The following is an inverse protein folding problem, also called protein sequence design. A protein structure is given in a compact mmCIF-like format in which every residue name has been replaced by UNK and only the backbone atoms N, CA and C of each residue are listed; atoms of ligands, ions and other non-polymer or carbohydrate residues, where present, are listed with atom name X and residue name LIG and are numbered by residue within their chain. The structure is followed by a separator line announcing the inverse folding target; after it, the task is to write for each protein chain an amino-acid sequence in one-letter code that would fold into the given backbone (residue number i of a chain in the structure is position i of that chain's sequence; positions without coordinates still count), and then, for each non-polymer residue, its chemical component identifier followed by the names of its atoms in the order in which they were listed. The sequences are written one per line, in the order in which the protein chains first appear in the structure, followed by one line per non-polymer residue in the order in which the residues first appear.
data_IF_703894246939
#
_entry.id   IF_703894246939
#
_cell.length_a   1.000
_cell.length_b   1.000
_cell.length_c   1.000
_cell.angle_alpha   90.00
_cell.angle_beta   90.00
_cell.angle_gamma   90.00
#
_symmetry.space_group_name_H-M   'P 1'
#
loop_
_entity.id
_entity.type
_entity.pdbx_description
1 polymer ?
#
# COMPACT_ATOMS: atom_id res chain seq x y z
N UNK A 1 -5.46 3.47 -14.14
CA UNK A 1 -4.02 4.09 -14.60
C UNK A 1 -3.40 4.35 -13.77
N UNK A 2 -2.66 3.87 -12.98
CA UNK A 2 -1.69 4.27 -11.36
C UNK A 2 -0.80 5.18 -11.97
N UNK A 3 -0.52 6.71 -11.58
CA UNK A 3 0.75 7.36 -11.48
C UNK A 3 1.95 6.38 -11.01
N UNK A 4 3.19 6.29 -12.57
CA UNK A 4 4.22 6.39 -12.01
C UNK A 4 5.44 7.09 -11.17
N UNK A 5 5.34 6.84 -10.23
CA UNK A 5 6.31 8.30 -9.35
C UNK A 5 7.29 7.41 -9.39
N UNK A 6 7.85 6.11 -9.34
CA UNK A 6 8.90 5.96 -9.00
C UNK A 6 8.67 4.38 -10.17
N UNK A 7 10.07 4.03 -11.29
CA UNK A 7 9.99 3.18 -12.03
C UNK A 7 10.69 1.93 -11.45
N UNK A 8 10.86 0.62 -12.06
CA UNK A 8 11.16 -0.35 -11.71
C UNK A 8 12.24 -1.33 -13.12
N UNK A 9 13.62 -1.02 -12.56
CA UNK A 9 14.78 -1.21 -13.57
C UNK A 9 15.37 -2.01 -13.20
N UNK A 10 15.55 -3.35 -13.95
CA UNK A 10 16.48 -4.26 -13.47
C UNK A 10 16.13 -5.34 -12.07
N UNK A 11 14.87 -4.77 -11.51
CA UNK A 11 14.26 -4.61 -10.13
C UNK A 11 14.68 -4.09 -9.13
N UNK A 12 15.21 -2.87 -9.43
CA UNK A 12 15.72 -1.96 -8.49
C UNK A 12 14.93 -0.72 -8.86
N UNK A 13 14.14 0.00 -8.33
CA UNK A 13 13.45 0.81 -8.11
C UNK A 13 13.96 2.19 -8.75
N UNK A 14 14.00 3.14 -9.75
CA UNK A 14 14.41 4.14 -10.28
C UNK A 14 13.78 5.40 -10.03
N UNK A 15 14.14 6.99 -9.84
CA UNK A 15 13.41 7.76 -10.16
C UNK A 15 12.49 7.93 -11.65
N UNK A 16 11.78 8.43 -11.55
CA UNK A 16 11.29 8.83 -12.70
C UNK A 16 11.24 11.05 -12.99
N UNK A 17 10.55 11.56 -14.19
CA UNK A 17 10.96 12.87 -14.22
C UNK A 17 10.14 13.49 -12.64
N UNK A 18 8.96 12.94 -11.71
CA UNK A 18 8.14 13.20 -11.04
C UNK A 18 9.05 13.26 -9.90
N UNK A 19 10.15 12.48 -9.61
CA UNK A 19 11.36 12.69 -8.42
C UNK A 19 12.19 14.10 -8.60
N UNK A 20 12.11 14.62 -9.72
CA UNK A 20 12.95 15.73 -10.10
C UNK A 20 12.18 17.14 -10.29
N UNK A 21 10.90 17.11 -10.38
CA UNK A 21 9.80 17.71 -10.24
C UNK A 21 8.63 18.32 -9.16
N UNK A 22 8.85 17.45 -8.68
CA UNK A 22 7.96 17.21 -7.44
C UNK A 22 8.95 17.72 -5.80
N UNK A 23 8.94 18.72 -5.18
CA UNK A 23 9.87 19.40 -4.81
C UNK A 23 9.77 18.56 -3.34
N UNK A 24 9.05 17.93 -2.51
CA UNK A 24 9.39 16.58 -1.67
C UNK A 24 9.81 15.43 -1.80
N UNK A 25 9.73 15.48 -3.39
CA UNK A 25 10.77 14.32 -3.91
C UNK A 25 12.29 14.49 -3.71
N UNK A 26 12.19 15.66 -5.11
CA UNK A 26 13.86 16.14 -4.83
C UNK A 26 14.53 16.89 -3.79
N UNK A 27 13.98 17.42 -2.86
CA UNK A 27 14.52 17.43 -1.29
C UNK A 27 15.28 16.28 -0.59
N UNK A 28 14.43 15.14 -0.98
CA UNK A 28 14.98 13.92 -0.47
C UNK A 28 16.45 13.65 -1.40
N UNK A 29 16.54 13.50 -3.04
CA UNK A 29 18.10 13.69 -3.12
C UNK A 29 18.85 14.35 -3.09
N UNK A 30 18.32 15.64 -2.89
CA UNK A 30 19.58 16.62 -2.42
C UNK A 30 19.78 16.14 -1.37
N UNK A 31 18.81 16.47 -0.27
CA UNK A 31 20.06 15.93 0.95
C UNK A 31 19.84 14.35 1.43
N UNK A 32 20.09 13.70 0.46
CA UNK A 32 20.56 11.94 0.74
C UNK A 32 20.95 11.41 -0.95
N UNK A 33 22.34 12.36 -1.44
CA UNK A 33 22.22 11.87 -2.62
C UNK A 33 23.27 10.24 -3.22
N UNK A 34 23.95 9.91 -1.81
CA UNK A 34 23.97 8.40 -2.01
C UNK A 34 22.94 7.52 -1.46
N UNK A 35 22.17 8.03 -1.49
CA UNK A 35 21.11 7.28 -0.18
C UNK A 35 19.87 7.01 -0.56
N UNK A 36 19.45 8.65 -1.45
CA UNK A 36 18.10 8.44 -1.82
C UNK A 36 17.32 7.50 -2.32
N UNK A 37 18.05 6.37 -2.92
CA UNK A 37 17.71 5.13 -4.17
C UNK A 37 16.65 4.06 -3.15
N UNK A 38 17.72 4.32 -1.11
CA UNK A 38 17.00 3.61 -0.56
C UNK A 38 15.49 4.16 0.32
N UNK A 39 15.63 5.46 0.47
CA UNK A 39 14.44 6.33 0.87
C UNK A 39 13.07 5.90 -0.04
N UNK A 40 13.35 6.00 -1.60
CA UNK A 40 12.31 5.95 -2.68
C UNK A 40 12.09 4.23 -2.29
N UNK A 41 12.70 3.54 -2.27
CA UNK A 41 12.81 1.93 -2.31
C UNK A 41 11.65 2.02 -0.92
N UNK A 42 12.40 2.51 -0.25
CA UNK A 42 11.17 2.54 1.30
C UNK A 42 9.43 3.42 0.86
N UNK A 43 9.81 4.66 0.36
CA UNK A 43 8.45 5.31 0.11
C UNK A 43 7.39 4.52 -1.32
N UNK A 44 8.23 3.68 -2.41
CA UNK A 44 7.72 3.06 -2.79
C UNK A 44 7.26 1.79 -2.32
N UNK A 45 7.75 1.08 -1.91
CA UNK A 45 6.98 -0.24 -0.68
C UNK A 45 5.98 -0.12 0.20
N UNK A 46 5.79 1.42 0.94
CA UNK A 46 4.82 1.99 1.92
C UNK A 46 3.88 2.58 1.23
N UNK A 47 3.75 2.96 -0.39
CA UNK A 47 2.41 3.31 -0.96
C UNK A 47 2.25 2.74 -1.85
N UNK A 48 2.92 1.93 -2.79
CA UNK A 48 2.50 1.83 -3.96
C UNK A 48 1.45 0.49 -3.76
N UNK A 49 -0.11 1.18 -4.54
CA UNK A 49 -1.03 -0.34 -4.01
C UNK A 49 -1.20 -1.13 -5.03
N UNK A 50 -0.09 -1.18 -5.61
CA UNK A 50 -0.01 -2.61 -6.79
C UNK A 50 0.72 -3.53 -6.37
N UNK A 51 -0.65 -4.99 -6.09
CA UNK A 51 0.35 -6.05 -5.33
C UNK A 51 1.74 -6.86 -6.30
N UNK A 52 1.24 -6.97 -7.98
CA UNK A 52 2.36 -7.42 -8.56
C UNK A 52 3.27 -6.49 -8.38
N UNK A 53 3.56 -5.22 -8.07
CA UNK A 53 5.04 -4.62 -7.64
C UNK A 53 5.35 -4.09 -6.45
N UNK A 54 4.23 -4.46 -5.21
CA UNK A 54 4.81 -4.09 -4.10
C UNK A 54 4.46 -5.60 -3.34
N UNK A 55 5.84 -6.25 -3.01
CA UNK A 55 5.81 -7.69 -2.07
C UNK A 55 5.12 -7.57 -0.98
N UNK A 56 4.81 -6.45 -0.49
CA UNK A 56 4.99 -5.78 1.43
C UNK A 56 3.46 -5.56 1.19
N UNK A 57 2.48 -5.38 -0.09
CA UNK A 57 1.10 -5.17 -0.21
C UNK A 57 -0.12 -5.59 1.00
N UNK A 58 0.19 -7.27 1.06
CA UNK A 58 -0.35 -8.11 2.09
C UNK A 58 -0.17 -7.72 3.43
N UNK A 59 1.19 -7.05 3.86
CA UNK A 59 1.85 -6.99 5.18
C UNK A 59 0.84 -5.99 5.91
N UNK A 60 0.34 -6.78 7.52
CA UNK A 60 -0.21 -5.83 8.33
C UNK A 60 0.09 -4.60 8.57
N UNK A 61 0.09 -3.19 8.85
CA UNK A 61 0.28 -1.84 8.58
C UNK A 61 0.78 -1.77 9.69
N UNK A 62 0.70 -2.15 11.40
CA UNK A 62 1.81 -1.97 12.27
C UNK A 62 3.40 -2.56 11.99
N UNK A 63 3.69 -3.79 11.06
CA UNK A 63 4.53 -4.42 10.88
C UNK A 63 5.17 -4.01 9.64
N UNK A 64 4.73 -3.69 8.81
CA UNK A 64 4.88 -3.22 7.09
C UNK A 64 6.46 -2.51 7.47
N UNK A 65 6.21 -1.33 8.07
CA UNK A 65 7.24 -0.25 8.54
C UNK A 65 8.46 -1.35 8.77
N UNK A 66 8.95 -1.50 9.42
CA UNK A 66 9.85 -2.80 10.08
C UNK A 66 10.35 -3.77 9.42
N UNK A 67 9.56 -4.59 8.62
CA UNK A 67 9.79 -5.07 7.50
C UNK A 67 10.30 -4.90 6.30
N UNK A 68 9.75 -4.15 6.06
CA UNK A 68 10.75 -3.59 4.61
C UNK A 68 11.85 -2.57 5.19
N UNK A 69 12.28 -2.04 6.37
CA UNK A 69 13.66 -1.11 7.02
C UNK A 69 14.41 -2.15 6.52
N UNK A 70 14.30 -3.50 7.74
CA UNK A 70 15.34 -4.76 7.22
C UNK A 70 15.35 -5.30 6.15
N UNK A 71 14.88 -5.37 5.81
CA UNK A 71 14.79 -6.40 3.90
C UNK A 71 15.47 -4.82 2.83
N UNK A 72 15.54 -3.67 2.95
CA UNK A 72 16.10 -3.06 2.47
C UNK A 72 17.48 -2.68 3.27
N UNK A 73 17.56 -2.56 3.99
CA UNK A 73 18.82 -2.36 4.72
C UNK A 73 19.27 -0.78 4.94
N UNK A 74 18.05 0.00 5.20
CA UNK A 74 17.89 1.03 5.43
C UNK A 74 18.15 1.95 7.02
N UNK A 75 19.32 2.37 6.96
CA UNK A 75 19.62 3.04 8.56
C UNK A 75 18.99 4.66 8.86
N UNK A 76 18.49 4.99 7.58
CA UNK A 76 17.72 6.38 7.54
C UNK A 76 16.59 6.61 8.68
N UNK A 77 16.53 7.47 9.31
CA UNK A 77 15.28 7.31 10.27
C UNK A 77 14.22 7.96 9.64
N UNK A 78 12.78 6.98 9.50
CA UNK A 78 11.78 7.56 9.27
C UNK A 78 10.85 8.86 9.42
N UNK A 79 11.67 8.40 10.56
CA UNK A 79 10.94 10.30 11.63
C UNK A 79 11.49 11.23 10.60
N UNK A 80 12.46 11.46 9.82
CA UNK A 80 13.14 13.02 9.04
C UNK A 80 11.38 13.57 8.69
N UNK A 81 11.46 14.96 8.91
CA UNK A 81 10.53 15.53 8.11
C UNK A 81 10.45 15.79 6.08
N UNK A 82 11.48 14.98 6.02
CA UNK A 82 11.40 15.00 4.41
C UNK A 82 10.93 14.01 4.02
N UNK A 83 11.29 12.71 4.48
CA UNK A 83 10.87 11.45 4.75
C UNK A 83 9.33 11.15 5.01
N UNK A 84 8.99 11.84 6.26
CA UNK A 84 7.02 12.00 6.33
C UNK A 84 6.66 13.20 5.36
N UNK A 85 7.08 14.04 4.49
CA UNK A 85 6.84 14.81 3.63
C UNK A 85 6.65 14.44 2.48
N UNK A 86 8.03 13.08 1.94
CA UNK A 86 7.71 12.79 0.73
C UNK A 86 6.31 11.27 0.78
N UNK A 87 6.91 10.62 2.10
CA UNK A 87 5.76 9.74 1.96
C UNK A 87 4.21 9.92 2.30
N UNK A 88 4.17 11.14 2.32
CA UNK A 88 2.72 12.02 2.75
C UNK A 88 2.30 12.16 0.93
N UNK A 89 3.19 12.65 0.38
CA UNK A 89 2.89 13.20 -0.83
C UNK A 89 2.47 11.88 -1.75
N UNK A 90 3.61 11.09 -1.62
CA UNK A 90 3.39 9.67 -2.54
C UNK A 90 2.14 8.59 -2.05
N UNK A 91 1.53 8.46 -1.10
CA UNK A 91 0.35 8.26 -0.46
C UNK A 91 -1.04 8.87 -0.87
N UNK A 92 -0.96 10.44 -1.40
CA UNK A 92 -1.92 11.30 -1.93
C UNK A 92 -1.76 11.65 -3.19
N UNK A 93 -0.97 11.12 -3.92
CA UNK A 93 -0.49 10.87 -5.24
C UNK A 93 -1.22 9.75 -6.05
N UNK A 94 -1.02 8.69 -4.92
CA UNK A 94 -1.36 7.11 -5.14
C UNK A 94 -2.94 6.94 -4.94
N UNK A 95 -3.22 7.68 -3.92
CA UNK A 95 -4.56 7.28 -3.35
C UNK A 95 -6.16 7.54 -4.38
N UNK A 96 -6.47 6.56 -4.16
CA UNK A 96 -7.62 6.49 -5.21
C UNK A 96 -9.13 6.27 -4.00
N UNK A 97 -10.47 7.11 -4.67
CA UNK A 97 -11.66 6.28 -3.99
C UNK A 97 -11.68 4.93 -3.46
N UNK A 98 -11.28 4.34 -4.60
CA UNK A 98 -10.93 2.63 -4.68
C UNK A 98 -10.02 2.15 -3.72
N UNK A 99 -8.90 2.71 -3.81
CA UNK A 99 -8.09 2.17 -2.19
C UNK A 99 -8.52 2.54 -1.24
N UNK A 100 -8.69 4.00 -0.71
CA UNK A 100 -9.34 4.21 0.43
C UNK A 100 -10.14 3.32 0.72
N UNK A 101 -11.14 2.86 0.07
CA UNK A 101 -12.19 1.76 -0.17
C UNK A 101 -11.83 0.40 0.73
N UNK A 102 -10.95 0.16 0.00
CA UNK A 102 -10.20 -1.43 -0.08
C UNK A 102 -9.17 -1.45 1.40
N UNK A 103 -8.56 -0.06 1.53
CA UNK A 103 -7.58 -0.34 2.65
C UNK A 103 -7.98 0.02 4.16
N UNK A 104 -9.49 0.30 4.00
CA UNK A 104 -10.72 0.69 4.96
C UNK A 104 -11.15 -0.48 5.56
N UNK A 105 -11.55 -1.13 4.54
CA UNK A 105 -12.01 -2.69 4.66
C UNK A 105 -11.05 -3.64 5.39
N UNK A 106 -10.01 -3.86 4.78
CA UNK A 106 -8.50 -4.37 5.11
C UNK A 106 -8.58 -4.36 6.35
N UNK A 107 -8.22 -3.15 6.67
CA UNK A 107 -7.65 -2.85 8.26
C UNK A 107 -9.36 -2.88 9.40
N UNK A 108 -10.35 -3.05 8.65
CA UNK A 108 -12.00 -3.69 9.68
C UNK A 108 -11.30 -5.17 9.81
N UNK A 109 -11.18 -5.77 8.91
CA UNK A 109 -11.07 -7.20 8.59
C UNK A 109 -10.25 -7.80 9.70
N UNK A 110 -9.10 -7.55 9.28
CA UNK A 110 -7.98 -8.00 10.22
C UNK A 110 -7.95 -7.40 11.57
N UNK A 111 -8.37 -6.57 11.90
CA UNK A 111 -8.81 -6.07 13.63
C UNK A 111 -9.90 -6.91 14.13
N UNK A 112 -11.16 -7.15 13.33
CA UNK A 112 -12.10 -8.60 13.70
C UNK A 112 -11.70 -9.71 13.80
N UNK A 113 -10.32 -10.10 12.79
CA UNK A 113 -9.87 -11.46 12.72
C UNK A 113 -8.87 -11.77 14.06
N UNK A 114 -8.49 -10.42 14.52
CA UNK A 114 -7.17 -10.51 15.29
C UNK A 114 -8.15 -10.42 17.04
N UNK A 115 -9.48 -9.90 16.79
CA UNK A 115 -10.06 -9.63 18.14
C UNK A 115 -10.89 -11.53 18.01
N UNK A 116 -11.05 -11.39 17.19
CA UNK A 116 -11.77 -12.84 17.00
C UNK A 116 -10.66 -14.18 17.66
N UNK A 117 -9.43 -14.30 17.30
CA UNK A 117 -8.56 -14.72 17.81
C UNK A 117 -7.92 -15.10 19.02
N UNK A 118 -7.93 -13.51 19.58
CA UNK A 118 -7.60 -13.66 21.04
C UNK A 118 -7.71 -13.34 21.86
N UNK A 119 -9.63 -12.77 21.87
CA UNK A 119 -10.54 -12.50 22.67
C UNK A 119 -11.04 -13.85 23.75
N UNK A 120 -10.76 -14.27 24.84
CA UNK A 120 -11.03 -15.33 25.66
C UNK A 120 -12.77 -15.13 25.96
N UNK A 121 -13.24 -16.72 25.23
CA UNK A 121 -14.37 -16.99 25.58
C UNK A 121 -14.80 -17.39 27.02
N UNK A 122 -15.86 -16.09 27.29
CA UNK A 122 -16.84 -15.87 28.90
C UNK A 122 -18.31 -16.28 28.73
N UNK A 123 -18.62 -17.07 29.29
CA UNK A 123 -20.08 -17.39 29.42
C UNK A 123 -20.74 -16.92 30.73
N UNK A 124 -21.88 -16.78 30.82
CA UNK A 124 -22.84 -16.13 31.97
C UNK A 124 -23.86 -15.11 31.35
N UNK A 125 -24.44 -13.80 32.75
CA UNK A 125 -25.10 -13.18 32.08
C UNK A 125 -24.67 -11.84 31.95
N UNK A 126 -23.10 -11.89 31.49
CA UNK A 126 -22.09 -10.85 31.67
C UNK A 126 -21.00 -11.77 30.62
N UNK A 127 -21.59 -12.76 29.90
CA UNK A 127 -20.53 -13.74 28.83
C UNK A 127 -20.47 -12.65 27.81
N UNK A 128 -19.48 -12.88 26.98
CA UNK A 128 -19.33 -12.27 25.28
C UNK A 128 -19.52 -13.30 24.23
N UNK A 129 -19.82 -14.67 24.69
CA UNK A 129 -20.14 -15.57 23.56
C UNK A 129 -21.29 -14.96 22.61
N UNK A 130 -22.49 -14.43 22.68
CA UNK A 130 -23.10 -13.70 21.51
C UNK A 130 -22.27 -12.70 20.54
N UNK A 131 -21.85 -11.67 21.67
CA UNK A 131 -20.85 -11.04 21.28
C UNK A 131 -20.10 -11.88 19.54
N UNK A 132 -19.12 -12.49 20.13
CA UNK A 132 -18.48 -13.22 19.39
C UNK A 132 -19.03 -14.31 18.40
N UNK A 133 -20.34 -14.55 18.53
CA UNK A 133 -20.57 -15.19 17.50
C UNK A 133 -21.25 -14.31 16.37
N UNK A 134 -21.98 -12.98 16.82
CA UNK A 134 -22.73 -12.56 15.70
C UNK A 134 -21.31 -11.59 15.36
N UNK A 135 -20.34 -11.33 15.84
CA UNK A 135 -18.89 -11.16 14.76
C UNK A 135 -19.22 -11.75 13.51
N UNK A 136 -18.60 -13.32 14.29
CA UNK A 136 -18.05 -14.23 13.18
C UNK A 136 -19.37 -14.57 12.23
N UNK A 137 -20.52 -14.10 12.15
CA UNK A 137 -21.78 -14.27 11.34
C UNK A 137 -21.64 -12.80 10.63
N UNK A 138 -21.19 -11.76 10.87
CA UNK A 138 -20.92 -10.68 10.03
C UNK A 138 -19.73 -10.69 9.15
N UNK A 139 -18.71 -11.58 9.44
CA UNK A 139 -17.50 -11.69 8.89
C UNK A 139 -17.31 -11.69 7.54
N UNK A 140 -18.25 -12.81 7.37
CA UNK A 140 -18.59 -13.34 6.24
C UNK A 140 -18.95 -12.06 4.89
N UNK A 141 -19.77 -11.17 5.94
CA UNK A 141 -20.37 -10.24 4.12
C UNK A 141 -19.34 -9.03 4.46
N UNK A 142 -18.22 -9.25 5.65
CA UNK A 142 -17.55 -8.37 5.73
C UNK A 142 -16.07 -8.68 4.82
N UNK A 143 -15.51 -9.58 4.74
CA UNK A 143 -15.32 -10.26 3.86
C UNK A 143 -15.57 -10.54 2.11
N UNK A 144 -16.84 -10.85 1.77
CA UNK A 144 -17.19 -10.31 0.21
C UNK A 144 -17.08 -8.95 -0.01
N UNK A 145 -17.36 -7.97 1.29
CA UNK A 145 -17.19 -6.28 0.90
C UNK A 145 -15.67 -6.25 0.31
N UNK A 146 -14.53 -7.00 1.32
CA UNK A 146 -13.22 -6.74 1.10
C UNK A 146 -12.96 -7.33 -0.43
N UNK A 147 -13.25 -8.67 -0.65
CA UNK A 147 -12.51 -9.49 -2.15
C UNK A 147 -13.91 -8.38 -3.09
N UNK A 148 -14.49 -7.99 -3.68
CA UNK A 148 -15.07 -6.82 -4.37
C UNK A 148 -14.50 -5.25 -4.40
N UNK A 149 -13.94 -4.86 -2.99
CA UNK A 149 -13.21 -3.97 -3.48
C UNK A 149 -11.75 -3.97 -3.64
N UNK A 150 -10.98 -5.02 -3.64
CA UNK A 150 -9.89 -5.94 -3.94
C UNK A 150 -10.06 -5.93 -5.28
N UNK A 151 -11.16 -6.83 -6.41
CA UNK A 151 -11.53 -6.56 -7.64
C UNK A 151 -11.48 -5.38 -8.00
N UNK A 152 -12.44 -4.51 -7.64
CA UNK A 152 -12.47 -2.80 -7.94
C UNK A 152 -11.07 -2.69 -8.15
N UNK A 153 -9.92 -2.87 -7.17
CA UNK A 153 -8.89 -2.00 -7.06
C UNK A 153 -7.53 -2.96 -8.12
N UNK A 154 -7.95 -3.71 -7.97
CA UNK A 154 -7.14 -4.51 -9.62
C UNK A 154 -7.57 -3.85 -10.59
N UNK A 155 -9.11 -4.46 -10.64
CA UNK A 155 -9.39 -3.79 -12.54
C UNK A 155 -9.04 -2.16 -12.45
N UNK A 156 -9.42 -1.46 -11.80
CA UNK A 156 -8.63 0.29 -11.88
C UNK A 156 -7.16 0.45 -11.89
N UNK A 157 -6.27 -0.68 -11.54
CA UNK A 157 -4.57 -0.77 -12.13
C UNK A 157 -4.62 -1.61 -13.29
N UNK A 158 -5.48 -2.63 -13.56
CA UNK A 158 -5.15 -2.87 -14.92
C UNK A 158 -5.43 -1.92 -16.08
N UNK A 159 -4.39 -1.07 -16.00
CA UNK A 159 -4.58 0.10 -17.20
C UNK A 159 -4.83 -0.67 -18.70
N UNK A 160 -6.02 -0.08 -19.43
CA UNK A 160 -6.63 -0.65 -20.76
C UNK A 160 -5.67 -0.71 -21.41
N UNK A 161 -4.13 -1.75 -21.34
CA UNK A 161 -3.39 -1.76 -22.87
C UNK A 161 -4.30 -2.42 -24.06
N UNK A 162 -5.23 -1.83 -23.93
CA UNK A 162 -6.07 -2.24 -25.71
C UNK A 162 -6.26 -0.49 -26.35
N UNK A 163 -5.30 -0.16 -26.97
CA UNK A 163 -5.23 0.54 -28.05
C UNK A 163 -3.29 1.11 -28.15
N UNK A 164 -2.90 0.07 -29.17
CA UNK A 164 -1.58 0.10 -30.06
C UNK A 164 -1.80 -1.10 -30.88
N UNK A 165 -3.24 -1.09 -31.66
CA UNK A 165 -3.48 -1.57 -33.17
C UNK A 165 -3.58 -0.34 -34.16
N UNK A 166 -2.56 -0.08 -34.58
CA UNK A 166 -2.90 0.54 -36.19
C UNK A 166 -1.45 2.08 -36.01
N UNK A 167 -0.52 1.75 -35.90
CA UNK A 167 0.25 2.83 -36.44
C UNK A 167 1.33 1.89 -36.95
N UNK A 168 1.06 1.66 -38.21
CA UNK A 168 1.65 1.34 -39.19
C UNK A 168 2.17 1.96 -39.94
N UNK A 169 3.29 2.87 -40.00
CA UNK A 169 4.12 3.48 -40.53
C UNK A 169 3.91 2.69 -42.10
N UNK A 170 3.04 3.49 -42.91
CA UNK A 170 3.28 3.74 -43.87
C UNK A 170 4.37 4.61 -45.03
N UNK A 171 5.91 4.13 -44.96
CA UNK A 171 6.55 5.14 -45.65
C UNK A 171 7.28 4.26 -46.39
#
# INVERSE_FOLDING_TARGET
MLIKLFDIVNNKVVPTEHCYTISSLNDIMTEYPEDYLKVYTYLFYMTCPNPDLNPFFNVPEHEKEEIIMSEIDMDISTEDDLIIRGMNTCKKLYETPTYRTYVGIKSMLDRLAHYMETTEIQHGRDGNITALVNAAAKFEQIRQSFKGAYKDLAEEQQSQVRGNIGLAYDQ
#
